data_IF_183103554785
#
_entry.id   IF_183103554785
#
_cell.length_a   1.000
_cell.length_b   1.000
_cell.length_c   1.000
_cell.angle_alpha   90.00
_cell.angle_beta   90.00
_cell.angle_gamma   90.00
#
_symmetry.space_group_name_H-M   'P 1'
#
loop_
_entity.id
_entity.type
_entity.pdbx_description
1 polymer ?
#
# COMPACT_ATOMS: atom_id res chain seq x y z
N UNK A 1 21.69 -7.65 3.41
CA UNK A 1 20.78 -6.50 4.37
C UNK A 1 19.20 -7.32 4.90
N UNK A 2 18.76 -8.06 4.34
CA UNK A 2 17.70 -8.59 3.94
C UNK A 2 17.47 -9.56 5.26
N UNK A 3 18.29 -10.43 5.91
CA UNK A 3 17.76 -11.14 7.43
C UNK A 3 18.20 -10.60 8.43
N UNK A 4 19.36 -9.31 8.25
CA UNK A 4 19.63 -8.55 9.12
C UNK A 4 18.46 -7.57 9.67
N UNK A 5 18.07 -6.61 8.61
CA UNK A 5 16.72 -6.02 8.60
C UNK A 5 15.11 -6.44 8.57
N UNK A 6 14.83 -7.59 8.91
CA UNK A 6 13.95 -8.41 8.66
C UNK A 6 12.64 -8.38 9.87
N UNK A 7 13.23 -8.21 10.86
CA UNK A 7 12.20 -7.70 11.97
C UNK A 7 11.83 -6.26 12.57
N UNK A 8 13.40 -5.51 12.03
CA UNK A 8 12.85 -4.07 12.30
C UNK A 8 12.43 -3.44 11.12
N UNK A 9 12.62 -3.63 10.19
CA UNK A 9 12.17 -2.85 8.98
C UNK A 9 10.86 -3.58 8.33
N UNK A 10 10.62 -5.49 8.34
CA UNK A 10 9.27 -5.57 7.92
C UNK A 10 9.62 -6.23 6.47
N UNK A 11 8.42 -6.30 6.06
CA UNK A 11 8.24 -6.53 4.71
C UNK A 11 6.80 -6.39 4.21
N UNK A 12 6.39 -6.13 2.91
CA UNK A 12 5.28 -6.35 2.40
C UNK A 12 4.90 -7.54 1.95
N UNK A 13 3.74 -7.91 1.82
CA UNK A 13 2.83 -9.24 1.13
C UNK A 13 1.18 -9.33 1.22
N UNK A 14 1.03 -9.96 0.02
CA UNK A 14 -0.06 -10.05 -0.25
C UNK A 14 -1.54 -9.81 0.86
N UNK A 15 -1.99 -9.14 0.72
CA UNK A 15 -3.54 -8.72 1.53
C UNK A 15 -4.35 -10.31 1.53
N UNK A 16 -4.25 -10.61 3.36
CA UNK A 16 -5.39 -11.59 3.51
C UNK A 16 -6.75 -11.29 4.02
N UNK A 17 -7.84 -12.47 4.24
CA UNK A 17 -8.63 -12.00 4.58
C UNK A 17 -8.65 -11.02 6.08
N UNK A 18 -7.92 -11.67 7.08
CA UNK A 18 -7.51 -10.97 8.33
C UNK A 18 -7.57 -9.34 8.07
N UNK A 19 -6.14 -9.03 7.01
CA UNK A 19 -5.83 -7.43 6.75
C UNK A 19 -6.97 -7.15 6.18
N UNK A 20 -8.00 -7.70 4.92
CA UNK A 20 -9.24 -7.01 4.72
C UNK A 20 -10.39 -6.66 5.56
N UNK A 21 -10.43 -7.58 6.87
CA UNK A 21 -11.29 -7.61 8.14
C UNK A 21 -10.67 -6.00 8.51
N UNK A 22 -9.78 -6.12 8.92
CA UNK A 22 -9.09 -4.50 9.81
C UNK A 22 -9.13 -3.45 9.07
N UNK A 23 -8.89 -3.75 7.43
CA UNK A 23 -9.23 -1.95 6.83
C UNK A 23 -10.89 -2.30 6.63
N UNK A 24 -11.64 -3.05 6.41
CA UNK A 24 -12.91 -2.91 6.72
C UNK A 24 -13.36 -2.00 7.88
N UNK A 25 -13.18 -3.04 9.11
CA UNK A 25 -12.83 -2.08 10.71
C UNK A 25 -12.47 -0.80 10.80
N UNK A 26 -11.56 -0.55 9.67
CA UNK A 26 -10.65 0.80 10.02
C UNK A 26 -11.55 1.91 9.44
N UNK A 27 -12.41 1.55 7.94
CA UNK A 27 -13.08 2.04 7.19
C UNK A 27 -12.31 2.47 5.93
N UNK A 28 -11.29 1.87 5.84
CA UNK A 28 -10.38 2.31 4.28
C UNK A 28 -10.35 1.58 3.06
N UNK A 29 -11.56 0.71 3.03
CA UNK A 29 -11.93 0.00 1.99
C UNK A 29 -11.55 0.38 0.59
N UNK A 30 -11.86 1.87 0.53
CA UNK A 30 -11.64 2.53 -0.99
C UNK A 30 -10.36 3.28 -1.04
N UNK A 31 -9.35 3.05 -0.25
CA UNK A 31 -8.28 3.75 0.00
C UNK A 31 -7.24 1.66 -0.73
N UNK A 32 -7.77 1.18 -0.32
CA UNK A 32 -7.24 -0.31 -0.79
C UNK A 32 -7.91 -1.01 -1.72
N UNK A 33 -8.83 -0.42 -2.66
CA UNK A 33 -9.72 -1.17 -3.80
C UNK A 33 -8.97 -1.11 -4.76
N UNK A 34 -7.69 -0.48 -5.09
CA UNK A 34 -6.26 -1.19 -6.14
C UNK A 34 -5.51 -1.54 -5.44
N UNK A 35 -5.16 -1.81 -4.10
CA UNK A 35 -4.11 -1.93 -3.24
C UNK A 35 -3.90 -3.73 -3.33
N UNK A 36 -2.85 -4.43 -3.62
CA UNK A 36 -2.98 -6.50 -3.39
C UNK A 36 -1.63 -6.31 -2.37
N UNK A 37 -1.00 -5.61 -1.69
CA UNK A 37 0.08 -5.81 -1.39
C UNK A 37 0.19 -5.01 0.35
N UNK A 38 0.59 -5.71 1.74
CA UNK A 38 0.24 -4.37 2.80
C UNK A 38 1.29 -4.86 3.77
N UNK A 39 1.92 -3.92 4.26
CA UNK A 39 3.03 -4.38 5.41
C UNK A 39 2.61 -5.00 6.92
N UNK A 40 3.53 -6.23 6.69
CA UNK A 40 3.36 -7.53 7.65
C UNK A 40 3.86 -7.12 8.89
N UNK A 41 5.05 -6.60 9.26
CA UNK A 41 5.95 -6.44 10.06
C UNK A 41 6.71 -5.59 9.87
N UNK A 42 7.12 -5.21 11.51
CA UNK A 42 8.74 -4.15 11.44
C UNK A 42 7.90 -2.24 11.13
N UNK A 43 8.49 -1.43 10.41
CA UNK A 43 8.20 -0.07 9.93
C UNK A 43 7.08 -0.36 8.98
N UNK A 44 7.05 -1.50 7.81
CA UNK A 44 6.39 -1.32 7.01
C UNK A 44 4.74 -1.31 7.34
N UNK A 45 4.56 -2.03 8.40
CA UNK A 45 3.18 -2.15 8.69
C UNK A 45 3.14 -1.42 9.98
N UNK A 46 3.95 -0.89 10.20
CA UNK A 46 3.21 0.20 11.39
C UNK A 46 3.51 1.88 11.07
N UNK A 47 3.62 1.88 10.16
CA UNK A 47 4.01 3.06 9.07
C UNK A 47 3.02 3.25 7.71
N UNK A 48 2.27 1.85 8.01
CA UNK A 48 1.65 1.69 6.33
C UNK A 48 0.66 2.49 6.17
N UNK A 49 0.08 3.75 6.83
CA UNK A 49 -0.89 4.70 6.82
C UNK A 49 -0.22 6.06 6.35
N UNK A 50 1.11 5.77 6.53
CA UNK A 50 1.41 6.98 5.59
C UNK A 50 2.27 6.60 4.51
N UNK A 51 3.05 5.37 4.73
CA UNK A 51 3.83 4.74 3.29
C UNK A 51 2.60 4.16 2.02
N UNK A 52 1.55 3.96 2.65
CA UNK A 52 0.78 3.38 1.23
C UNK A 52 -0.05 4.62 0.65
N UNK A 53 -0.03 5.89 1.30
CA UNK A 53 -0.77 7.27 0.47
C UNK A 53 -2.20 6.92 0.04
N UNK A 54 -2.77 7.84 -1.17
CA UNK A 54 -4.08 7.51 -1.38
C UNK A 54 -4.12 7.22 -2.49
N UNK A 55 -4.90 6.15 -2.87
CA UNK A 55 -5.76 5.44 -4.57
C UNK A 55 -6.30 6.08 -5.70
N UNK A 56 -6.16 6.61 -6.41
CA UNK A 56 -6.42 7.54 -7.47
C UNK A 56 -7.89 6.97 -7.91
N UNK A 57 -8.51 6.81 -9.11
CA UNK A 57 -9.10 6.36 -9.88
C UNK A 57 -9.42 6.94 -11.22
N UNK A 58 -10.36 6.38 -12.20
CA UNK A 58 -10.60 6.63 -13.04
C UNK A 58 -11.79 6.27 -13.60
N UNK A 59 -12.48 7.22 -14.38
CA UNK A 59 -14.09 7.06 -14.53
C UNK A 59 -14.01 6.73 -16.19
N UNK A 60 -14.50 5.85 -16.68
CA UNK A 60 -14.50 4.90 -18.05
C UNK A 60 -15.82 4.76 -18.31
N UNK A 61 -15.91 5.64 -19.79
CA UNK A 61 -17.20 4.98 -20.01
C UNK A 61 -17.36 3.68 -20.83
N UNK A 62 -17.84 2.92 -20.97
CA UNK A 62 -18.12 1.54 -21.09
C UNK A 62 -19.24 1.39 -22.47
N UNK A 63 -19.20 0.67 -23.12
CA UNK A 63 -19.97 -0.03 -24.34
C UNK A 63 -20.96 -0.73 -23.52
N UNK A 64 -21.77 -1.61 -24.20
CA UNK A 64 -22.79 -3.00 -24.01
C UNK A 64 -22.57 -4.12 -23.84
N UNK A 65 -20.92 -4.32 -24.66
CA UNK A 65 -20.24 -5.46 -24.17
C UNK A 65 -19.26 -5.16 -22.89
N UNK A 66 -18.66 -4.11 -22.46
CA UNK A 66 -18.28 -3.81 -21.22
C UNK A 66 -16.45 -3.30 -21.66
N UNK A 67 -16.33 -2.81 -22.69
CA UNK A 67 -15.20 -2.46 -23.55
C UNK A 67 -14.97 -0.91 -23.01
N UNK A 68 -14.14 -0.55 -22.63
CA UNK A 68 -13.50 0.56 -22.81
C UNK A 68 -13.80 1.92 -23.58
N UNK A 69 -14.63 3.05 -24.47
CA UNK A 69 -14.97 3.72 -25.40
C UNK A 69 -13.91 4.62 -25.18
N UNK A 70 -13.71 5.66 -23.67
CA UNK A 70 -12.95 6.62 -23.17
C UNK A 70 -13.13 6.81 -21.94
N UNK A 71 -12.22 7.83 -21.26
CA UNK A 71 -12.17 8.02 -19.77
C UNK A 71 -12.37 9.77 -19.74
N UNK A 72 -13.69 9.42 -18.97
CA UNK A 72 -14.08 10.70 -18.76
C UNK A 72 -13.15 11.76 -17.99
N UNK A 73 -12.74 11.08 -16.86
CA UNK A 73 -12.16 11.56 -15.91
C UNK A 73 -11.11 10.58 -15.05
N UNK A 74 -10.06 11.60 -14.62
CA UNK A 74 -8.43 10.88 -13.94
C UNK A 74 -8.18 11.41 -12.95
N UNK A 75 -8.41 10.96 -11.72
CA UNK A 75 -7.86 11.51 -10.52
C UNK A 75 -6.54 10.60 -9.94
N UNK A 76 -5.52 11.29 -10.45
CA UNK A 76 -4.16 10.46 -10.30
C UNK A 76 -3.89 10.10 -8.74
N UNK A 77 -3.56 8.79 -8.27
CA UNK A 77 -3.03 8.31 -6.99
C UNK A 77 -2.36 9.26 -6.56
N UNK A 78 -2.35 9.70 -5.15
CA UNK A 78 -1.13 10.37 -4.22
C UNK A 78 0.00 8.91 -3.69
N UNK A 79 0.97 9.52 -3.74
CA UNK A 79 1.84 8.57 -3.39
C UNK A 79 2.47 8.77 -1.85
N UNK A 80 2.39 7.66 -1.29
CA UNK A 80 2.78 7.69 0.36
C UNK A 80 4.04 8.62 0.40
N UNK A 81 4.56 8.98 1.61
CA UNK A 81 5.56 9.66 2.09
C UNK A 81 6.78 8.79 2.64
N UNK A 82 8.06 9.28 1.80
CA UNK A 82 9.01 8.36 2.16
C UNK A 82 9.23 8.84 3.58
N UNK A 83 9.91 7.93 4.25
CA UNK A 83 10.46 7.80 5.68
C UNK A 83 12.38 7.68 6.37
N UNK A 84 12.54 8.62 6.68
CA UNK A 84 13.98 8.19 7.05
C UNK A 84 13.90 8.00 8.78
N UNK A 85 14.69 6.89 8.82
CA UNK A 85 15.06 6.20 9.60
C UNK A 85 16.37 6.51 10.39
N UNK A 86 16.28 6.82 11.79
CA UNK A 86 17.18 6.58 12.09
C UNK A 86 18.31 4.90 12.59
N UNK A 87 18.61 4.55 11.59
CA UNK A 87 19.19 3.59 11.80
C UNK A 87 20.29 3.17 10.70
N UNK A 88 21.32 2.98 11.40
CA UNK A 88 22.79 2.31 11.00
C UNK A 88 23.13 1.29 10.51
N UNK A 89 22.98 1.51 9.05
CA UNK A 89 23.14 -0.09 8.35
C UNK A 89 24.30 -0.34 8.67
N UNK A 90 25.15 0.30 8.87
CA UNK A 90 26.64 -0.70 9.06
C UNK A 90 26.66 -0.81 10.22
N UNK A 91 26.47 -0.66 11.42
CA UNK A 91 26.28 -0.91 12.85
C UNK A 91 25.41 -2.44 12.74
N UNK A 92 24.33 -2.36 12.03
CA UNK A 92 23.36 -3.47 11.86
C UNK A 92 23.93 -4.47 11.23
N UNK A 93 25.02 -4.53 10.72
CA UNK A 93 25.76 -5.96 9.93
C UNK A 93 26.83 -6.07 10.47
N UNK A 94 27.39 -5.70 11.38
CA UNK A 94 28.35 -5.91 12.13
C UNK A 94 27.90 -7.37 13.37
#
# INVERSE_FOLDING_TARGET
YKETLTHALGYVSKINKKDLQKIQEAGEEANYAATYDIGKLGIEKYHEDILHGEVGYQQVEVNSQGRIIRTLDVQPPTPGRDIVLNIDIRLQQA
#
